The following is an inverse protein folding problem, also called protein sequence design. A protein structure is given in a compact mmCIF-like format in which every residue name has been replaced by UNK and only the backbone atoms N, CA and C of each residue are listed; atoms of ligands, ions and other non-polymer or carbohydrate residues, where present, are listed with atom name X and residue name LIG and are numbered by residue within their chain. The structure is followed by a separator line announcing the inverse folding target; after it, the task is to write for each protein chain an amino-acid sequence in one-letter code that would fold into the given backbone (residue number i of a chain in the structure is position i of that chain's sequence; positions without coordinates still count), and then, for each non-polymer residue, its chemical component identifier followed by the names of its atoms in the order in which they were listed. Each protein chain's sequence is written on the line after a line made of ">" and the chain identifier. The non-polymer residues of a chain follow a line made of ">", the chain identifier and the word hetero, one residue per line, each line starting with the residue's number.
data_IF_561801329241
#
_entry.id   IF_561801329241
#
_cell.length_a   1.000
_cell.length_b   1.000
_cell.length_c   1.000
_cell.angle_alpha   90.00
_cell.angle_beta   90.00
_cell.angle_gamma   90.00
#
_symmetry.space_group_name_H-M   'P 1'
#
loop_
_entity.id
_entity.type
_entity.pdbx_description
1 polymer ?
#
# COMPACT_ATOMS: atom_id res chain seq x y z
N UNK A 1 -16.08 39.41 -36.16
CA UNK A 1 -15.54 38.02 -35.91
C UNK A 1 -14.40 38.42 -35.17
N UNK A 2 -14.15 39.74 -35.04
CA UNK A 2 -12.70 39.95 -34.19
C UNK A 2 -12.51 40.00 -32.81
N UNK A 3 -13.57 40.15 -31.96
CA UNK A 3 -13.77 40.20 -30.31
C UNK A 3 -14.01 38.99 -30.14
N UNK A 4 -14.43 38.17 -30.87
CA UNK A 4 -14.96 36.53 -29.98
C UNK A 4 -13.52 36.34 -30.06
N UNK A 5 -12.39 36.28 -31.03
CA UNK A 5 -11.09 36.04 -31.26
C UNK A 5 -10.12 36.63 -30.65
N UNK A 6 -10.41 37.56 -30.34
CA UNK A 6 -9.70 38.53 -29.25
C UNK A 6 -9.67 38.02 -27.66
N UNK A 7 -11.07 37.50 -27.37
CA UNK A 7 -11.52 37.40 -26.16
C UNK A 7 -10.87 35.94 -25.88
N UNK A 8 -11.21 35.05 -26.62
CA UNK A 8 -10.03 33.41 -27.05
C UNK A 8 -8.72 33.47 -26.69
N UNK A 9 -8.19 34.55 -27.57
CA UNK A 9 -6.56 34.99 -27.35
C UNK A 9 -5.96 35.37 -25.92
N UNK A 10 -7.02 35.92 -25.25
CA UNK A 10 -6.83 36.75 -24.14
C UNK A 10 -6.47 35.37 -22.98
N UNK A 11 -7.37 34.70 -23.27
CA UNK A 11 -7.72 33.79 -22.24
C UNK A 11 -6.62 32.51 -22.22
N UNK A 12 -6.34 32.20 -23.24
CA UNK A 12 -4.88 31.03 -23.73
C UNK A 12 -3.69 32.07 -22.96
N UNK A 13 -3.99 33.56 -23.51
CA UNK A 13 -2.01 34.07 -22.95
C UNK A 13 -1.55 33.51 -21.82
N UNK A 14 -2.39 32.76 -20.65
CA UNK A 14 -1.30 33.26 -19.41
C UNK A 14 -0.91 31.29 -19.48
N UNK A 15 -1.18 30.43 -20.00
CA UNK A 15 -0.68 29.08 -20.92
C UNK A 15 0.94 29.22 -21.87
N UNK A 16 0.47 30.48 -22.27
CA UNK A 16 1.64 30.35 -23.53
C UNK A 16 2.99 30.96 -22.77
N UNK A 17 3.08 31.36 -21.58
CA UNK A 17 4.73 31.30 -20.99
C UNK A 17 4.50 30.20 -19.91
N UNK A 18 4.70 29.14 -20.27
CA UNK A 18 4.90 28.11 -18.90
C UNK A 18 5.56 28.43 -17.79
N UNK A 19 5.91 28.34 -16.84
CA UNK A 19 6.53 29.16 -15.61
C UNK A 19 7.51 26.99 -15.65
N UNK A 20 8.48 27.33 -15.87
CA UNK A 20 9.71 26.44 -15.26
C UNK A 20 9.90 25.52 -14.05
N UNK A 21 9.28 26.28 -13.31
CA UNK A 21 9.39 25.59 -11.71
C UNK A 21 8.02 24.66 -11.41
N UNK A 22 7.25 25.10 -12.23
CA UNK A 22 6.10 24.07 -12.34
C UNK A 22 6.17 22.54 -13.21
N UNK A 23 6.68 23.20 -14.20
CA UNK A 23 7.20 22.21 -15.09
C UNK A 23 7.89 20.94 -15.12
N UNK A 24 9.21 21.70 -14.06
CA UNK A 24 10.12 20.69 -13.66
C UNK A 24 9.40 20.08 -12.37
N UNK A 25 8.83 20.33 -11.53
CA UNK A 25 7.68 19.55 -10.05
C UNK A 25 7.23 18.77 -10.75
N UNK A 26 6.60 18.91 -12.29
CA UNK A 26 5.52 18.20 -12.46
C UNK A 26 6.41 17.07 -13.53
N UNK A 27 7.27 16.83 -13.70
CA UNK A 27 8.03 16.25 -14.50
C UNK A 27 8.49 15.13 -13.35
N UNK A 28 9.21 15.82 -12.26
CA UNK A 28 9.86 14.98 -11.37
C UNK A 28 8.74 14.45 -10.53
N UNK A 29 7.08 14.35 -9.84
CA UNK A 29 5.93 13.98 -9.77
C UNK A 29 6.01 12.92 -10.58
N UNK A 30 5.90 13.19 -11.98
CA UNK A 30 5.42 11.91 -13.24
C UNK A 30 6.63 10.73 -12.59
N UNK A 31 7.87 11.19 -12.48
CA UNK A 31 8.83 10.14 -12.67
C UNK A 31 8.54 9.07 -11.34
N UNK A 32 8.61 10.11 -10.53
CA UNK A 32 8.08 9.28 -8.88
C UNK A 32 7.49 8.67 -9.00
N UNK A 33 6.06 9.18 -9.14
CA UNK A 33 4.83 8.38 -9.71
C UNK A 33 5.40 7.15 -10.53
N UNK A 34 5.78 6.65 -11.70
CA UNK A 34 6.19 5.49 -12.60
C UNK A 34 7.06 4.45 -11.45
N UNK A 35 8.15 4.83 -10.86
CA UNK A 35 9.54 4.76 -10.02
C UNK A 35 8.17 3.86 -8.92
N UNK A 36 7.25 4.57 -8.10
CA UNK A 36 6.55 3.86 -7.28
C UNK A 36 5.46 3.07 -7.38
N UNK A 37 4.97 2.86 -8.73
CA UNK A 37 4.15 1.74 -9.38
C UNK A 37 5.06 0.16 -9.84
N UNK A 38 5.83 1.23 -10.44
CA UNK A 38 6.87 -0.03 -11.12
C UNK A 38 6.76 -1.45 -10.33
N UNK A 39 7.50 -1.39 -9.28
CA UNK A 39 7.95 -2.54 -7.90
C UNK A 39 6.76 -3.34 -7.74
N UNK A 40 5.66 -2.59 -7.70
CA UNK A 40 4.21 -3.38 -7.46
C UNK A 40 3.70 -3.80 -8.72
N UNK A 41 3.86 -3.81 -10.03
CA UNK A 41 4.05 -4.35 -11.08
C UNK A 41 4.41 -5.29 -11.49
N UNK A 42 6.00 -5.35 -11.32
CA UNK A 42 6.37 -6.13 -10.75
C UNK A 42 6.55 -7.76 -10.23
N UNK A 43 6.03 -7.26 -8.89
CA UNK A 43 6.11 -8.29 -8.03
C UNK A 43 4.98 -9.00 -8.46
N UNK A 44 4.20 -8.69 -9.09
CA UNK A 44 2.31 -9.43 -9.54
C UNK A 44 3.06 -10.35 -10.50
N UNK A 45 3.75 -9.56 -11.28
CA UNK A 45 4.02 -10.20 -12.53
C UNK A 45 5.23 -11.49 -12.45
N UNK A 46 6.19 -11.28 -11.69
CA UNK A 46 6.94 -11.81 -10.87
C UNK A 46 6.67 -13.16 -10.21
N UNK A 47 5.84 -12.93 -9.52
CA UNK A 47 4.68 -14.01 -8.75
C UNK A 47 3.86 -14.69 -9.08
N UNK A 48 3.30 -14.23 -10.11
CA UNK A 48 2.43 -15.10 -10.87
C UNK A 48 1.19 -14.79 -10.14
N UNK A 49 0.67 -14.16 -8.97
CA UNK A 49 -0.70 -14.37 -7.52
C UNK A 49 -0.54 -13.20 -7.73
N UNK A 50 -1.85 -13.09 -7.38
CA UNK A 50 -2.14 -11.55 -6.26
C UNK A 50 -2.18 -11.82 -5.20
N UNK A 51 -1.86 -12.52 -4.32
CA UNK A 51 -1.39 -13.21 -2.90
C UNK A 51 -0.95 -11.96 -1.88
N UNK A 52 -2.27 -11.56 -1.16
CA UNK A 52 -1.77 -10.14 -0.56
C UNK A 52 -2.67 -9.17 -0.77
N UNK A 53 -3.21 -8.69 -1.87
CA UNK A 53 -3.95 -7.62 -2.78
C UNK A 53 -5.44 -8.36 -2.27
N UNK A 54 -5.93 -7.08 -1.45
CA UNK A 54 -7.49 -7.00 -1.21
C UNK A 54 -8.44 -6.80 -2.07
N UNK A 55 -9.05 -7.52 -2.66
CA UNK A 55 -10.03 -7.61 -4.04
C UNK A 55 -10.85 -6.30 -3.28
N UNK A 56 -11.24 -5.85 -2.39
CA UNK A 56 -12.00 -4.44 -1.96
C UNK A 56 -11.17 -3.29 -2.39
N UNK A 57 -9.64 -3.11 -1.53
CA UNK A 57 -8.92 -2.38 -1.86
C UNK A 57 -8.73 -1.98 -3.82
N UNK A 58 -8.65 -2.82 -4.42
CA UNK A 58 -8.47 -2.84 -6.13
C UNK A 58 -9.93 -2.23 -6.55
N UNK A 59 -10.82 -2.45 -6.14
CA UNK A 59 -12.56 -2.05 -6.60
C UNK A 59 -12.29 -0.58 -6.07
N UNK A 60 -12.19 -0.23 -4.34
CA UNK A 60 -12.22 1.09 -3.73
C UNK A 60 -10.62 2.10 -4.86
N UNK A 61 -10.09 1.59 -4.97
CA UNK A 61 -8.58 2.15 -5.67
C UNK A 61 -8.67 2.45 -7.00
N UNK A 62 -9.48 1.56 -7.49
CA UNK A 62 -9.84 1.30 -9.43
C UNK A 62 -10.79 2.77 -9.45
N UNK A 63 -12.16 2.81 -8.68
CA UNK A 63 -13.32 3.47 -8.75
C UNK A 63 -13.09 4.60 -8.47
N UNK A 64 -12.17 4.95 -7.48
CA UNK A 64 -11.88 6.38 -6.95
C UNK A 64 -10.83 6.93 -7.87
N UNK A 65 -9.99 6.23 -8.55
CA UNK A 65 -9.01 7.04 -9.37
C UNK A 65 -9.76 7.32 -10.91
N UNK A 66 -11.03 6.21 -10.82
CA UNK A 66 -11.62 6.23 -12.22
C UNK A 66 -12.33 7.91 -12.35
N UNK A 67 -12.91 8.24 -10.93
CA UNK A 67 -13.88 9.44 -10.90
C UNK A 67 -12.82 10.33 -10.46
N UNK A 68 -11.88 10.19 -10.06
CA UNK A 68 -10.87 11.39 -10.07
C UNK A 68 -10.02 11.86 -11.43
N UNK A 69 -10.04 10.61 -12.26
CA UNK A 69 -9.48 11.11 -13.86
C UNK A 69 -10.64 11.91 -14.25
N UNK A 70 -12.01 11.17 -14.31
CA UNK A 70 -12.84 11.95 -15.19
C UNK A 70 -13.46 13.18 -13.85
N UNK A 71 -12.99 13.50 -13.09
CA UNK A 71 -13.03 15.23 -12.21
C UNK A 71 -12.41 15.85 -13.25
N UNK A 72 -10.82 15.73 -13.22
CA UNK A 72 -9.67 16.53 -13.85
C UNK A 72 -10.19 16.86 -14.91
N UNK A 73 -11.05 16.17 -16.02
CA UNK A 73 -11.02 16.15 -17.37
C UNK A 73 -12.54 16.92 -17.92
N UNK A 74 -13.35 17.03 -16.48
CA UNK A 74 -14.42 17.73 -16.63
C UNK A 74 -14.42 18.86 -15.92
N UNK A 75 -13.60 19.44 -15.13
CA UNK A 75 -12.72 20.79 -14.71
C UNK A 75 -12.85 21.58 -15.59
N UNK A 76 -13.21 22.80 -14.95
CA UNK A 76 -13.33 24.07 -16.04
C UNK A 76 -11.80 24.43 -16.39
N UNK A 77 -11.16 24.75 -15.77
CA UNK A 77 -9.65 25.06 -15.90
C UNK A 77 -8.86 23.80 -17.21
N UNK A 78 -9.23 22.69 -16.66
CA UNK A 78 -8.53 21.62 -17.63
C UNK A 78 -9.57 21.84 -19.12
N UNK A 79 -11.04 21.85 -19.18
CA UNK A 79 -11.08 22.05 -20.31
C UNK A 79 -10.90 23.47 -21.08
N UNK A 80 -11.03 24.38 -20.29
CA UNK A 80 -10.30 25.27 -21.26
C UNK A 80 -8.93 25.26 -21.29
N UNK A 81 -7.70 24.55 -20.83
CA UNK A 81 -6.51 24.30 -21.16
C UNK A 81 -7.14 23.32 -22.47
N UNK A 82 -7.55 22.05 -22.71
CA UNK A 82 -7.69 21.74 -23.97
C UNK A 82 -8.28 21.97 -24.73
N UNK A 83 -9.28 23.52 -24.63
CA UNK A 83 -9.44 24.13 -25.78
C UNK A 83 -8.52 24.83 -26.38
N UNK A 84 -7.84 25.36 -25.80
CA UNK A 84 -6.59 26.60 -25.50
C UNK A 84 -5.66 25.73 -26.90
N UNK A 85 -5.05 24.58 -26.51
CA UNK A 85 -4.20 23.56 -27.09
C UNK A 85 -4.40 23.71 -29.00
N UNK A 86 -5.49 24.33 -29.33
CA UNK A 86 -5.72 24.29 -31.48
C UNK A 86 -4.88 25.72 -31.62
N UNK A 87 -4.53 26.62 -30.59
CA UNK A 87 -3.75 27.67 -30.93
C UNK A 87 -2.56 27.63 -30.30
N UNK A 88 -2.25 26.91 -29.64
CA UNK A 88 -0.90 27.18 -29.06
C UNK A 88 -0.12 25.76 -29.25
N UNK A 89 1.53 26.30 -29.29
CA UNK A 89 2.10 25.41 -29.35
C UNK A 89 2.13 24.22 -28.74
N UNK A 90 2.90 22.78 -29.57
CA UNK A 90 2.80 21.86 -28.61
C UNK A 90 3.04 22.06 -27.60
N UNK A 91 4.76 22.60 -27.32
CA UNK A 91 5.24 22.79 -25.62
C UNK A 91 4.66 23.22 -24.67
N UNK A 92 4.08 24.29 -25.06
CA UNK A 92 3.24 25.10 -24.28
C UNK A 92 1.96 24.29 -23.88
N UNK A 93 0.86 23.48 -24.91
CA UNK A 93 0.09 22.81 -24.58
C UNK A 93 0.23 21.59 -23.88
N UNK A 94 1.41 21.42 -24.22
CA UNK A 94 2.16 19.85 -23.39
C UNK A 94 1.97 20.31 -21.80
N UNK A 95 2.77 21.40 -21.65
CA UNK A 95 2.73 21.84 -20.40
C UNK A 95 1.64 22.23 -19.68
N UNK A 96 0.76 23.01 -20.33
CA UNK A 96 -0.93 22.74 -19.73
C UNK A 96 -1.39 21.89 -19.27
N UNK A 97 -1.32 20.74 -19.88
CA UNK A 97 -1.84 19.24 -19.93
C UNK A 97 -1.39 18.38 -19.20
N UNK A 98 0.25 18.62 -18.06
CA UNK A 98 0.51 18.00 -17.32
C UNK A 98 -0.38 17.80 -16.02
N UNK A 99 -0.73 18.12 -15.91
CA UNK A 99 -1.77 17.59 -14.76
C UNK A 99 -2.69 16.52 -14.93
N UNK A 100 -3.25 16.99 -16.23
CA UNK A 100 -4.11 15.53 -16.57
C UNK A 100 -3.40 14.43 -16.81
N UNK A 101 -2.11 14.65 -17.33
CA UNK A 101 -1.58 13.72 -18.04
C UNK A 101 -0.89 12.79 -17.02
N UNK A 102 -0.58 13.54 -15.66
CA UNK A 102 -0.28 12.82 -14.08
C UNK A 102 -1.29 12.08 -13.67
N UNK A 103 -2.82 12.20 -13.45
CA UNK A 103 -3.65 11.96 -13.33
C UNK A 103 -4.05 10.97 -14.41
N UNK A 104 -3.78 10.80 -15.36
CA UNK A 104 -4.41 9.76 -16.29
C UNK A 104 -2.90 8.83 -16.16
N UNK A 105 -2.16 9.04 -16.30
CA UNK A 105 -0.97 7.88 -15.90
C UNK A 105 -1.20 7.20 -14.31
N UNK A 106 -1.73 8.09 -13.52
CA UNK A 106 -1.81 7.54 -12.17
C UNK A 106 -3.44 6.36 -12.91
N UNK A 107 -3.88 6.84 -13.09
CA UNK A 107 -4.95 5.85 -13.28
C UNK A 107 -4.94 4.63 -14.23
N UNK A 108 -4.00 4.87 -15.10
CA UNK A 108 -3.50 3.89 -16.25
C UNK A 108 -2.84 2.78 -15.38
N UNK A 109 -1.85 3.62 -14.39
CA UNK A 109 -1.22 2.35 -13.87
C UNK A 109 -2.30 1.46 -12.93
N UNK A 110 -3.05 2.16 -12.32
CA UNK A 110 -4.27 1.17 -11.05
C UNK A 110 -4.83 0.29 -12.41
N UNK A 111 -5.24 0.36 -13.17
CA UNK A 111 -6.00 -0.01 -14.18
C UNK A 111 -5.13 -1.15 -14.83
N UNK A 112 -3.95 -0.68 -14.57
CA UNK A 112 -2.80 -2.25 -14.86
C UNK A 112 -2.49 -2.95 -13.54
N UNK A 113 -3.26 -2.27 -12.86
CA UNK A 113 -3.17 -3.29 -11.06
C UNK A 113 -4.42 -3.97 -11.08
N UNK A 114 -5.38 -4.03 -11.52
CA UNK A 114 -6.89 -4.44 -12.20
C UNK A 114 -6.68 -5.63 -12.89
N UNK A 115 -6.42 -5.07 -14.06
CA UNK A 115 -5.97 -6.26 -14.94
C UNK A 115 -5.26 -7.32 -14.62
N UNK A 116 -4.17 -7.04 -13.80
CA UNK A 116 -3.03 -8.28 -13.40
C UNK A 116 -3.18 -9.07 -12.28
N UNK A 117 -4.51 -8.14 -11.27
CA UNK A 117 -5.31 -8.85 -10.70
C UNK A 117 -6.33 -9.94 -11.30
N UNK A 118 -6.78 -9.64 -12.03
CA UNK A 118 -8.12 -10.57 -13.01
C UNK A 118 -7.19 -11.58 -13.52
N UNK A 119 -6.33 -11.43 -13.70
CA UNK A 119 -4.94 -12.50 -14.28
C UNK A 119 -4.75 -13.44 -13.75
N UNK A 120 -3.84 -12.85 -12.18
CA UNK A 120 -3.38 -13.70 -11.59
C UNK A 120 -4.14 -14.28 -10.27
N UNK A 121 -5.39 -14.10 -10.26
CA UNK A 121 -6.15 -14.19 -8.57
C UNK A 121 -6.27 -15.46 -8.35
N UNK A 122 -5.72 -16.49 -9.33
CA UNK A 122 -6.02 -17.88 -8.68
C UNK A 122 -4.48 -18.44 -8.28
N UNK A 123 -4.21 -18.60 -6.86
CA UNK A 123 -3.21 -18.75 -6.57
C UNK A 123 -2.76 -20.79 -7.15
N UNK A 124 -3.75 -21.14 -7.88
CA UNK A 124 -3.17 -22.27 -8.31
C UNK A 124 -1.95 -22.52 -9.71
N UNK A 125 -1.76 -21.35 -10.06
CA UNK A 125 -0.99 -21.43 -11.50
C UNK A 125 0.34 -20.02 -10.85
N UNK A 126 0.38 -20.28 -9.87
CA UNK A 126 1.42 -19.56 -9.25
C UNK A 126 2.62 -19.90 -9.00
N UNK A 127 3.68 -18.67 -9.50
CA UNK A 127 5.25 -19.46 -10.25
C UNK A 127 5.91 -19.11 -8.77
N UNK A 128 5.05 -19.88 -7.78
CA UNK A 128 6.10 -19.78 -5.98
C UNK A 128 5.06 -20.97 -5.45
N UNK A 129 6.01 -22.04 -4.44
CA UNK A 129 5.83 -23.25 -3.94
C UNK A 129 4.34 -22.76 -3.05
N UNK A 130 3.80 -24.10 -3.12
CA UNK A 130 2.50 -23.94 -2.25
C UNK A 130 2.42 -23.97 -1.05
N UNK A 131 3.44 -23.97 -0.15
CA UNK A 131 3.90 -23.46 1.41
C UNK A 131 4.24 -22.24 1.25
N UNK A 132 4.27 -21.62 0.29
CA UNK A 132 4.48 -19.79 0.44
C UNK A 132 3.19 -19.30 0.54
N UNK A 133 2.02 -19.83 -0.23
CA UNK A 133 1.39 -19.37 -0.37
C UNK A 133 0.16 -19.23 0.83
N UNK A 134 0.00 -17.99 1.65
CA UNK A 134 -0.93 -18.01 2.81
C UNK A 134 -1.96 -17.56 2.39
N UNK A 135 -3.33 -18.70 2.87
CA UNK A 135 -4.32 -18.40 2.76
C UNK A 135 -5.29 -18.93 1.84
N UNK A 136 -6.51 -18.54 2.10
CA UNK A 136 -7.37 -19.49 0.79
C UNK A 136 -7.32 -18.22 -0.81
N UNK A 137 -7.49 -18.62 -1.93
CA UNK A 137 -7.39 -17.41 -3.14
C UNK A 137 -8.78 -17.37 -3.14
N UNK A 138 -8.70 -16.03 -3.08
CA UNK A 138 -10.33 -15.33 -3.20
C UNK A 138 -11.31 -16.19 -4.82
N UNK A 139 -12.17 -16.25 -4.16
CA UNK A 139 -13.52 -17.00 -5.20
C UNK A 139 -13.35 -16.62 -6.23
N UNK A 140 -13.15 -17.29 -7.23
CA UNK A 140 -13.36 -16.70 -8.69
C UNK A 140 -14.74 -15.45 -8.70
N UNK A 141 -15.59 -15.86 -7.89
CA UNK A 141 -17.06 -14.94 -8.14
C UNK A 141 -16.59 -13.82 -7.84
N UNK A 142 -16.04 -13.71 -6.08
CA UNK A 142 -15.11 -12.24 -5.81
C UNK A 142 -14.56 -11.37 -6.86
N UNK A 143 -13.55 -12.31 -7.80
CA UNK A 143 -12.65 -11.65 -8.26
C UNK A 143 -13.81 -10.81 -9.91
N UNK A 144 -14.12 -11.37 -10.31
CA UNK A 144 -14.99 -10.98 -11.62
C UNK A 144 -16.22 -10.02 -10.77
N UNK A 145 -17.23 -10.41 -9.82
CA UNK A 145 -17.44 -9.15 -9.29
C UNK A 145 -16.83 -7.73 -8.86
N UNK A 146 -15.68 -7.57 -8.58
CA UNK A 146 -14.83 -6.51 -8.68
C UNK A 146 -14.66 -6.23 -9.86
N UNK A 147 -14.17 -7.42 -10.66
CA UNK A 147 -13.53 -6.69 -12.62
C UNK A 147 -14.90 -5.89 -12.83
N UNK A 148 -16.00 -6.68 -13.00
CA UNK A 148 -17.45 -6.09 -13.16
C UNK A 148 -18.01 -4.72 -12.56
N UNK A 149 -18.24 -4.55 -11.61
CA UNK A 149 -18.51 -3.59 -10.29
C UNK A 149 -17.99 -2.70 -11.03
N UNK A 150 -15.82 -2.24 -11.05
CA UNK A 150 -15.14 -1.48 -11.99
C UNK A 150 -15.61 -0.47 -13.38
N UNK A 151 -16.05 -1.84 -13.81
CA UNK A 151 -16.30 -1.85 -15.53
C UNK A 151 -17.01 -1.36 -15.85
N UNK A 152 -18.58 -1.57 -14.56
CA UNK A 152 -19.68 -0.84 -14.79
C UNK A 152 -19.38 0.39 -14.33
N UNK A 153 -19.13 1.04 -13.38
CA UNK A 153 -18.53 2.28 -12.26
C UNK A 153 -18.07 3.16 -13.83
N UNK A 154 -17.07 2.39 -14.40
CA UNK A 154 -16.09 3.14 -15.67
C UNK A 154 -16.73 3.32 -16.59
N UNK A 155 -17.81 2.50 -17.06
CA UNK A 155 -18.78 2.94 -18.37
C UNK A 155 -19.56 3.74 -17.71
N UNK A 156 -20.34 4.57 -16.49
CA UNK A 156 -21.64 4.85 -16.09
C UNK A 156 -20.72 6.40 -16.44
N UNK A 157 -19.47 6.23 -15.10
CA UNK A 157 -18.83 7.77 -15.29
C UNK A 157 -18.48 8.35 -16.99
N UNK A 158 -18.29 7.40 -17.82
CA UNK A 158 -17.83 7.68 -19.33
C UNK A 158 -19.49 8.46 -20.47
N UNK A 159 -20.33 7.33 -19.91
CA UNK A 159 -21.76 7.81 -20.34
C UNK A 159 -22.15 8.58 -20.09
N UNK A 160 -22.31 9.02 -18.60
CA UNK A 160 -22.96 10.57 -17.96
C UNK A 160 -21.75 11.76 -18.24
N UNK A 161 -20.43 11.63 -18.25
CA UNK A 161 -20.07 12.47 -18.85
C UNK A 161 -19.94 12.90 -20.44
N UNK A 162 -20.02 11.50 -21.05
CA UNK A 162 -20.62 12.28 -22.38
C UNK A 162 -21.75 13.18 -22.44
N UNK A 163 -23.07 12.75 -21.43
CA UNK A 163 -24.24 13.06 -21.66
C UNK A 163 -23.99 14.83 -21.06
N UNK A 164 -23.00 15.03 -20.11
CA UNK A 164 -23.52 16.59 -19.62
C UNK A 164 -22.19 17.36 -20.45
N UNK A 165 -21.28 16.68 -21.33
CA UNK A 165 -20.29 17.21 -22.17
C UNK A 165 -21.18 17.83 -23.21
N UNK A 166 -21.93 16.95 -23.89
CA UNK A 166 -23.07 17.42 -25.20
C UNK A 166 -24.52 18.21 -24.69
N UNK A 167 -25.08 17.42 -23.97
CA UNK A 167 -26.61 17.51 -23.90
C UNK A 167 -27.02 19.04 -22.82
N UNK A 168 -25.73 18.88 -21.56
CA UNK A 168 -26.20 19.67 -20.42
C UNK A 168 -24.58 19.93 -20.04
N UNK A 169 -24.17 20.80 -20.63
CA UNK A 169 -22.95 21.84 -20.55
C UNK A 169 -23.19 22.52 -19.92
N UNK A 170 -23.94 23.08 -18.91
CA UNK A 170 -24.26 23.84 -17.94
C UNK A 170 -24.10 23.07 -16.35
N UNK A 171 -24.48 21.93 -16.45
CA UNK A 171 -24.26 21.05 -15.36
C UNK A 171 -22.72 20.07 -15.43
N UNK A 172 -22.13 20.20 -16.25
CA UNK A 172 -20.96 19.32 -16.35
C UNK A 172 -19.84 20.46 -14.81
N UNK A 173 -19.61 21.26 -14.61
CA UNK A 173 -18.61 21.55 -13.18
C UNK A 173 -19.50 20.82 -12.25
N UNK A 174 -21.09 20.65 -11.79
CA UNK A 174 -21.56 19.89 -11.06
C UNK A 174 -20.97 18.46 -11.01
N UNK A 175 -21.28 18.01 -12.20
CA UNK A 175 -20.71 16.74 -12.17
C UNK A 175 -19.12 15.86 -11.96
N UNK A 176 -18.75 17.39 -12.13
CA UNK A 176 -17.52 17.12 -11.80
C UNK A 176 -16.76 17.70 -10.41
N UNK A 177 -17.80 18.28 -9.74
CA UNK A 177 -17.62 18.02 -8.29
C UNK A 177 -18.37 17.18 -7.98
N UNK A 178 -18.88 15.92 -8.32
CA UNK A 178 -19.37 15.50 -7.93
C UNK A 178 -18.53 13.91 -7.98
N UNK A 179 -17.92 13.62 -9.15
CA UNK A 179 -16.99 12.23 -9.43
C UNK A 179 -15.91 12.88 -8.44
N UNK A 180 -14.98 14.41 -8.30
CA UNK A 180 -14.30 14.36 -7.07
C UNK A 180 -14.69 14.29 -5.55
N UNK A 181 -15.83 14.23 -5.24
CA UNK A 181 -16.75 13.89 -3.87
C UNK A 181 -16.20 12.70 -3.62
N UNK A 182 -16.82 12.09 -4.88
CA UNK A 182 -16.93 10.42 -5.02
C UNK A 182 -15.74 9.98 -4.80
N UNK A 183 -14.68 10.35 -5.35
CA UNK A 183 -13.09 10.20 -5.49
C UNK A 183 -12.90 9.91 -4.21
N UNK A 184 -12.84 11.18 -3.25
CA UNK A 184 -12.59 11.44 -2.10
C UNK A 184 -12.94 10.85 -1.16
N UNK A 185 -14.28 10.39 -0.96
CA UNK A 185 -15.12 9.27 -0.21
C UNK A 185 -14.63 7.94 -0.41
N UNK A 186 -14.20 7.29 -1.32
CA UNK A 186 -13.94 6.02 -1.76
C UNK A 186 -12.79 6.10 -1.54
N UNK A 187 -11.81 7.18 -1.68
CA UNK A 187 -10.13 7.32 -1.27
C UNK A 187 -10.32 7.04 0.75
N UNK A 188 -11.24 7.68 1.28
CA UNK A 188 -11.67 7.89 2.76
C UNK A 188 -11.77 6.03 3.01
N UNK A 189 -12.49 6.13 2.21
CA UNK A 189 -13.03 4.52 3.05
C UNK A 189 -11.99 3.25 2.75
N UNK A 190 -10.73 3.40 1.67
CA UNK A 190 -9.30 2.50 1.65
C UNK A 190 -8.74 3.06 2.98
N UNK A 191 -8.78 4.30 3.18
CA UNK A 191 -7.32 4.49 4.18
C UNK A 191 -7.98 4.38 5.55
N UNK A 192 -9.20 4.82 6.15
CA UNK A 192 -9.66 4.96 6.80
C UNK A 192 -9.82 3.37 8.21
N UNK A 193 -9.73 2.23 7.41
CA UNK A 193 -9.46 0.87 7.66
C UNK A 193 -8.08 0.89 8.11
N UNK A 194 -7.29 1.11 7.17
CA UNK A 194 -5.52 1.06 8.04
C UNK A 194 -5.31 1.84 8.43
N UNK A 195 -5.34 2.81 8.91
CA UNK A 195 -5.62 3.71 10.72
C UNK A 195 -6.09 3.02 11.20
N UNK A 196 -7.27 2.91 11.44
CA UNK A 196 -7.87 2.25 12.44
C UNK A 196 -7.09 1.12 12.89
N UNK A 197 -6.44 -0.36 12.01
CA UNK A 197 -5.99 -1.62 12.36
C UNK A 197 -4.46 -1.23 13.12
N UNK A 198 -4.15 0.17 12.17
CA UNK A 198 -2.59 0.24 12.69
C UNK A 198 -2.32 0.90 13.89
N UNK A 199 -3.45 1.61 14.37
CA UNK A 199 -4.04 2.21 15.50
C UNK A 199 -4.01 1.21 16.69
N UNK A 200 -5.06 0.17 16.50
CA UNK A 200 -5.76 -0.90 17.05
C UNK A 200 -4.54 -2.07 17.59
N UNK A 201 -3.21 -2.12 16.01
CA UNK A 201 -2.79 -3.32 16.87
C UNK A 201 -1.31 -2.57 17.19
N UNK A 202 -1.15 -1.21 17.14
CA UNK A 202 0.09 -0.65 17.88
C UNK A 202 1.50 -0.99 17.29
N UNK A 203 1.06 -1.89 16.04
CA UNK A 203 2.66 -2.49 15.14
C UNK A 203 2.15 -1.78 13.51
N UNK A 204 3.29 -1.71 12.79
CA UNK A 204 3.31 -1.55 11.81
C UNK A 204 2.72 -2.37 10.63
N UNK A 205 3.11 -4.14 11.37
CA UNK A 205 2.69 -5.05 10.48
C UNK A 205 3.43 -5.25 9.28
N UNK A 206 3.12 -5.73 7.55
CA UNK A 206 4.06 -5.87 6.76
C UNK A 206 3.79 -4.48 6.29
N UNK A 207 3.63 -3.69 6.79
CA UNK A 207 3.54 -2.34 5.80
C UNK A 207 5.13 -1.51 5.32
N UNK A 208 5.22 -1.40 4.06
CA UNK A 208 6.99 -0.45 4.24
C UNK A 208 7.00 0.64 3.76
N UNK A 209 7.21 1.03 5.60
CA UNK A 209 7.39 2.74 5.77
C UNK A 209 8.47 3.10 5.42
N UNK A 210 9.44 2.80 4.34
CA UNK A 210 10.23 3.27 3.28
C UNK A 210 9.60 3.94 2.05
N UNK A 211 8.50 3.12 1.58
CA UNK A 211 7.86 3.52 0.73
C UNK A 211 6.96 4.48 0.94
N UNK A 212 6.34 4.61 2.02
CA UNK A 212 5.20 5.41 2.99
C UNK A 212 6.08 7.01 3.16
N UNK A 213 7.36 7.10 3.43
CA UNK A 213 8.10 8.08 3.12
C UNK A 213 8.38 8.95 1.96
N UNK A 214 8.70 8.45 0.90
CA UNK A 214 8.81 8.75 -0.45
C UNK A 214 7.14 9.51 -0.99
N UNK A 215 6.50 8.54 -0.68
CA UNK A 215 4.73 8.92 -1.57
C UNK A 215 4.49 9.97 -0.33
N UNK A 216 4.23 9.87 0.74
CA UNK A 216 3.55 10.94 1.80
C UNK A 216 3.78 12.51 1.44
N UNK A 217 5.52 12.83 1.12
CA UNK A 217 5.59 13.91 0.56
C UNK A 217 5.33 14.64 -0.88
N UNK A 218 5.65 13.56 -1.73
CA UNK A 218 5.25 13.34 -2.88
C UNK A 218 3.59 13.66 -3.39
N UNK A 219 2.93 13.07 -2.81
CA UNK A 219 1.50 13.21 -2.04
C UNK A 219 1.06 14.98 -2.04
N UNK A 220 1.73 15.27 -0.96
CA UNK A 220 1.89 16.84 -0.95
C UNK A 220 2.14 17.98 -1.28
N UNK A 221 3.01 18.06 -2.42
CA UNK A 221 3.65 18.13 -3.74
C UNK A 221 2.59 18.33 -4.56
N UNK A 222 2.20 16.80 -4.95
CA UNK A 222 1.41 16.76 -6.34
C UNK A 222 0.10 17.53 -5.60
N UNK A 223 -0.37 17.44 -4.78
CA UNK A 223 -1.98 18.49 -4.47
C UNK A 223 -1.36 20.04 -4.41
N UNK A 224 -0.50 20.06 -3.97
CA UNK A 224 0.33 21.58 -4.31
C UNK A 224 0.01 21.89 -5.71
N UNK A 225 0.68 21.29 -6.18
CA UNK A 225 1.03 21.61 -8.19
C UNK A 225 -0.46 21.31 -8.68
N UNK A 226 -1.20 20.71 -8.36
CA UNK A 226 -2.59 20.99 -9.24
C UNK A 226 -3.39 22.19 -8.16
N UNK A 227 -2.85 22.72 -6.98
CA UNK A 227 -3.53 24.22 -6.53
C UNK A 227 -2.61 24.92 -7.26
N UNK A 228 -1.52 25.02 -7.20
CA UNK A 228 -0.96 26.07 -8.45
C UNK A 228 -1.50 26.27 -9.55
N UNK A 229 -2.27 25.36 -10.28
CA UNK A 229 -2.41 25.01 -11.69
C UNK A 229 -3.55 25.55 -12.02
N UNK A 230 -4.64 24.56 -10.91
CA UNK A 230 -6.32 24.98 -11.14
C UNK A 230 -6.67 25.77 -10.53
N UNK A 231 -5.94 26.35 -9.57
CA UNK A 231 -6.26 27.69 -8.43
C UNK A 231 -7.83 27.43 -7.48
N UNK A 232 -8.41 28.09 -6.93
CA UNK A 232 -9.18 27.58 -5.94
C UNK A 232 -10.47 27.03 -6.67
N UNK A 233 -10.93 27.57 -7.99
CA UNK A 233 -12.00 26.94 -8.96
C UNK A 233 -11.68 25.35 -9.22
N UNK A 234 -10.55 25.25 -8.92
CA UNK A 234 -10.23 23.50 -8.99
C UNK A 234 -9.92 22.60 -7.80
N UNK A 235 -11.03 23.10 -6.73
CA UNK A 235 -10.76 22.44 -4.95
C UNK A 235 -11.69 20.88 -5.36
N UNK A 236 -12.03 20.54 -6.13
CA UNK A 236 -12.26 18.83 -6.56
C UNK A 236 -12.28 18.40 -6.88
N UNK A 237 -10.82 18.40 -7.45
CA UNK A 237 -10.01 17.94 -8.04
C UNK A 237 -8.74 17.89 -6.77
N UNK A 238 -7.71 19.34 -6.80
CA UNK A 238 -6.69 19.06 -5.64
C UNK A 238 -6.96 18.67 -4.19
N UNK A 239 -8.36 19.15 -3.54
CA UNK A 239 -8.54 18.36 -2.40
C UNK A 239 -8.45 16.95 -1.70
N UNK A 240 -8.55 16.32 -3.32
CA UNK A 240 -8.49 15.03 -3.20
C UNK A 240 -7.16 14.18 -2.97
N UNK A 241 -6.23 14.86 -3.39
CA UNK A 241 -5.29 14.37 -3.20
C UNK A 241 -4.64 14.97 -1.82
N UNK A 242 -4.92 15.83 -1.40
CA UNK A 242 -4.83 16.72 0.22
C UNK A 242 -5.26 15.43 0.97
N UNK A 243 -6.74 15.06 0.94
CA UNK A 243 -7.58 14.64 1.45
C UNK A 243 -6.36 12.95 2.01
N UNK A 244 -6.17 12.24 0.29
CA UNK A 244 -5.16 11.47 0.57
C UNK A 244 -3.80 10.83 1.03
N UNK A 245 -3.19 12.38 0.88
CA UNK A 245 -1.77 12.82 1.19
C UNK A 245 -2.06 12.81 3.17
N UNK A 246 -3.06 13.65 3.44
CA UNK A 246 -3.51 13.60 4.98
C UNK A 246 -3.57 12.31 5.88
N UNK A 247 -4.17 11.51 4.88
CA UNK A 247 -4.43 10.10 5.53
C UNK A 247 -3.38 9.44 5.42
N UNK A 248 -2.30 9.01 4.40
CA UNK A 248 -1.32 8.71 3.97
C UNK A 248 -0.10 8.81 5.07
N UNK A 249 -0.20 10.35 5.48
CA UNK A 249 0.75 10.91 6.98
C UNK A 249 0.05 10.41 8.08
N UNK A 250 -1.18 10.47 8.80
CA UNK A 250 -1.35 9.72 9.70
C UNK A 250 -1.18 8.71 10.11
N UNK A 251 -1.01 7.53 8.87
CA UNK A 251 -0.81 6.40 8.85
C UNK A 251 1.02 6.07 8.82
N UNK A 252 1.49 7.26 7.84
CA UNK A 252 2.97 6.98 8.06
C UNK A 252 3.30 7.38 9.64
N UNK A 253 2.76 8.47 10.08
CA UNK A 253 2.80 9.29 11.86
C UNK A 253 3.00 7.77 12.57
N UNK A 254 1.54 7.03 12.84
CA UNK A 254 1.66 5.66 13.47
C UNK A 254 2.62 5.04 13.40
N UNK A 255 3.07 4.84 12.29
CA UNK A 255 3.99 4.20 11.84
C UNK A 255 5.11 4.20 12.33
N UNK A 256 5.83 5.65 12.06
CA UNK A 256 7.12 5.57 13.28
C UNK A 256 7.25 5.88 14.40
N UNK A 257 5.77 5.98 14.40
CA UNK A 257 5.89 6.34 15.92
C UNK A 257 5.86 4.83 16.98
N UNK A 258 4.58 3.78 16.17
CA UNK A 258 4.98 2.62 17.03
C UNK A 258 6.80 1.94 16.73
N UNK A 259 6.97 1.59 15.87
CA UNK A 259 8.36 1.30 15.53
C UNK A 259 9.30 2.59 16.11
N UNK A 260 9.81 2.95 16.99
CA UNK A 260 10.75 3.78 17.63
C UNK A 260 10.33 3.33 18.77
N UNK A 261 8.47 2.91 19.41
CA UNK A 261 8.33 2.92 20.40
C UNK A 261 9.41 1.41 21.16
N UNK A 262 8.80 0.77 19.77
CA UNK A 262 9.19 -1.25 19.66
C UNK A 262 10.84 -1.02 19.88
N UNK A 263 11.68 -0.02 19.62
CA UNK A 263 12.95 -0.30 19.56
C UNK A 263 13.21 0.35 20.69
N UNK A 264 12.79 1.56 21.27
CA UNK A 264 13.21 1.72 22.63
C UNK A 264 12.94 0.77 24.28
N UNK A 265 11.64 -0.04 23.53
CA UNK A 265 11.92 -1.15 24.69
C UNK A 265 13.22 -2.33 24.52
N UNK A 266 13.19 -2.42 23.56
CA UNK A 266 14.49 -3.67 23.02
C UNK A 266 15.26 -2.86 23.45
N UNK A 267 15.76 -1.72 23.39
CA UNK A 267 17.16 -0.96 23.81
C UNK A 267 16.68 -0.58 25.52
N UNK A 268 15.85 -0.33 26.11
CA UNK A 268 16.04 -0.61 27.34
C UNK A 268 16.06 -2.04 28.23
N UNK A 269 15.64 -3.04 27.74
CA UNK A 269 15.59 -4.49 27.69
C UNK A 269 17.04 -4.62 27.74
N UNK A 270 17.99 -4.82 26.97
CA UNK A 270 19.06 -4.66 26.55
C UNK A 270 20.48 -3.91 27.92
N UNK A 271 19.89 -3.18 27.74
CA UNK A 271 20.80 -1.63 29.40
C UNK A 271 20.34 -2.24 30.54
N UNK A 272 19.36 -3.37 31.08
CA UNK A 272 19.40 -3.57 32.48
C UNK A 272 19.97 -4.96 32.01
N UNK A 273 20.56 -6.00 31.05
CA UNK A 273 21.39 -6.83 31.29
C UNK A 273 22.56 -6.71 31.37
N UNK A 274 23.23 -5.37 31.44
CA UNK A 274 24.53 -5.31 31.33
C UNK A 274 25.18 -5.07 32.90
N UNK A 275 24.22 -4.48 33.77
CA UNK A 275 24.58 -4.21 35.22
C UNK A 275 24.25 -5.50 36.41
N UNK A 276 25.31 -6.64 35.33
CA UNK A 276 25.99 -7.58 36.63
C UNK A 276 27.17 -7.56 37.07
N UNK A 277 27.41 -8.03 38.22
CA UNK A 277 28.83 -7.82 38.99
C UNK A 277 29.93 -7.99 38.06
N UNK A 278 30.64 -7.17 37.40
CA UNK A 278 31.96 -7.02 36.78
C UNK A 278 32.72 -8.52 37.16
N UNK A 279 32.88 -9.70 36.97
CA UNK A 279 34.02 -10.55 36.98
C UNK A 279 34.89 -10.36 35.77
N UNK A 280 36.21 -9.90 36.16
CA UNK A 280 37.28 -9.63 35.32
C UNK A 280 38.13 -10.88 34.69
N UNK A 281 38.13 -11.15 33.13
CA UNK A 281 38.67 -11.98 32.73
C UNK A 281 38.92 -11.96 31.30
N UNK A 282 40.37 -11.38 31.34
CA UNK A 282 41.37 -11.59 30.11
C UNK A 282 40.76 -11.90 28.05
N UNK A 283 41.13 -10.71 27.80
CA UNK A 283 41.62 -10.52 26.17
C UNK A 283 41.61 -11.71 25.29
N UNK A 284 40.98 -11.46 24.49
CA UNK A 284 41.10 -12.16 22.74
C UNK A 284 40.51 -11.89 21.77
N UNK A 285 41.47 -11.68 20.38
CA UNK A 285 40.87 -11.08 19.31
C UNK A 285 39.67 -11.64 18.58
N UNK A 286 39.29 -11.25 17.83
CA UNK A 286 38.15 -11.20 16.76
C UNK A 286 38.27 -12.22 15.51
N UNK A 287 36.88 -12.77 15.08
CA UNK A 287 36.78 -12.43 13.97
C UNK A 287 35.08 -12.35 13.65
N UNK A 288 34.89 -11.58 12.86
CA UNK A 288 33.43 -11.10 12.85
C UNK A 288 33.04 -12.61 11.74
N UNK A 289 32.08 -13.13 11.88
CA UNK A 289 31.30 -14.20 10.84
C UNK A 289 29.69 -14.29 11.18
N UNK A 290 28.77 -14.49 9.82
CA UNK A 290 27.51 -14.38 9.51
C UNK A 290 26.27 -14.00 10.19
N UNK A 291 25.34 -13.30 9.75
CA UNK A 291 23.80 -13.27 10.61
C UNK A 291 23.25 -14.19 10.01
N UNK A 292 23.02 -15.21 11.06
CA UNK A 292 21.58 -16.11 10.86
C UNK A 292 20.35 -15.01 11.50
N UNK A 293 19.04 -15.73 11.17
CA UNK A 293 18.12 -14.81 11.90
C UNK A 293 17.74 -15.32 13.50
N UNK A 294 17.98 -14.64 14.38
CA UNK A 294 17.31 -14.81 16.00
C UNK A 294 16.82 -15.33 16.15
N UNK A 295 15.67 -16.48 15.89
CA UNK A 295 14.88 -16.84 17.05
C UNK A 295 14.99 -16.62 18.17
N UNK A 296 14.98 -15.57 19.26
CA UNK A 296 14.63 -15.48 20.53
C UNK A 296 14.75 -16.82 21.50
N UNK A 297 15.66 -17.40 21.50
CA UNK A 297 15.23 -18.27 23.14
C UNK A 297 15.32 -17.46 24.39
N UNK A 298 14.20 -17.15 24.42
CA UNK A 298 13.92 -17.12 25.79
C UNK A 298 14.31 -18.25 26.97
N UNK A 299 15.08 -18.37 28.07
CA UNK A 299 15.75 -19.55 28.41
C UNK A 299 17.24 -19.66 28.03
N UNK A 300 18.44 -18.87 27.82
CA UNK A 300 19.32 -18.69 27.80
C UNK A 300 20.33 -18.28 29.11
N UNK A 301 19.67 -17.25 29.31
CA UNK A 301 19.93 -16.53 30.74
C UNK A 301 19.76 -17.94 32.13
N UNK A 302 19.52 -18.82 31.67
CA UNK A 302 19.32 -20.10 32.97
C UNK A 302 19.94 -21.40 32.49
N UNK A 303 20.75 -21.49 31.20
CA UNK A 303 21.03 -22.71 30.68
C UNK A 303 20.46 -23.49 30.24
N UNK A 304 19.19 -23.43 30.74
CA UNK A 304 18.25 -24.14 29.77
C UNK A 304 18.00 -24.01 28.45
N UNK A 305 18.06 -26.04 28.01
CA UNK A 305 17.85 -26.13 26.13
C UNK A 305 17.01 -25.30 25.68
N UNK A 306 17.30 -25.20 24.35
CA UNK A 306 16.26 -24.74 23.38
C UNK A 306 14.87 -25.74 23.12
N UNK A 307 13.58 -24.89 22.73
CA UNK A 307 12.24 -25.79 22.35
C UNK A 307 12.75 -27.45 21.88
N UNK A 308 11.98 -28.36 22.57
CA UNK A 308 11.84 -29.76 21.46
C UNK A 308 13.26 -30.46 21.82
N UNK A 309 13.63 -30.34 23.04
CA UNK A 309 14.34 -31.29 23.75
C UNK A 309 14.42 -32.88 24.57
N UNK A 310 14.97 -33.93 23.84
CA UNK A 310 14.27 -35.50 23.95
C UNK A 310 13.99 -35.95 25.27
N UNK A 311 14.52 -34.60 26.02
CA UNK A 311 14.19 -35.15 27.42
C UNK A 311 14.36 -34.08 28.45
N UNK A 312 13.69 -33.21 28.36
CA UNK A 312 13.41 -31.94 29.12
C UNK A 312 13.52 -32.12 30.69
N UNK A 313 13.34 -33.59 31.33
CA UNK A 313 13.54 -33.72 32.74
C UNK A 313 15.04 -33.89 33.22
N UNK A 314 15.93 -33.47 32.50
CA UNK A 314 17.49 -33.86 32.07
C UNK A 314 18.39 -32.67 32.38
N UNK A 315 17.46 -31.58 31.91
CA UNK A 315 18.36 -30.50 32.18
C UNK A 315 17.40 -29.45 33.00
N UNK A 316 16.17 -29.75 33.72
CA UNK A 316 15.41 -28.88 34.51
C UNK A 316 16.43 -29.28 35.96
N UNK A 317 16.55 -28.09 36.85
CA UNK A 317 17.31 -28.48 38.30
C UNK A 317 15.94 -28.20 39.05
N UNK A 318 15.19 -27.71 38.54
CA UNK A 318 13.72 -27.48 39.73
C UNK A 318 12.75 -28.00 38.64
N UNK A 319 11.22 -28.01 39.41
CA UNK A 319 10.36 -28.21 39.06
C UNK A 319 9.92 -27.32 37.90
N UNK A 320 9.79 -26.10 38.43
CA UNK A 320 9.54 -24.57 37.77
C UNK A 320 10.35 -24.64 36.38
N UNK A 321 11.70 -25.08 35.93
CA UNK A 321 12.28 -25.08 35.13
C UNK A 321 11.62 -25.97 34.25
N UNK A 322 10.89 -27.21 34.84
CA UNK A 322 10.54 -28.16 33.82
C UNK A 322 9.10 -28.08 33.43
N UNK A 323 8.60 -26.83 34.45
CA UNK A 323 7.53 -26.50 33.62
C UNK A 323 7.58 -25.34 32.68
N UNK A 324 8.50 -24.25 32.97
CA UNK A 324 8.68 -23.56 32.24
C UNK A 324 9.45 -24.22 30.71
N UNK A 325 10.31 -25.06 30.81
CA UNK A 325 10.52 -25.81 29.02
C UNK A 325 8.77 -26.39 28.56
N UNK A 326 8.39 -26.43 28.92
CA UNK A 326 7.44 -27.66 28.73
C UNK A 326 6.00 -26.55 28.09
N UNK A 327 6.13 -24.92 28.70
CA UNK A 327 5.52 -24.09 28.86
C UNK A 327 5.72 -23.09 27.27
N UNK A 328 6.72 -23.21 27.12
CA UNK A 328 7.64 -22.95 26.18
C UNK A 328 7.28 -23.53 24.97
N UNK A 329 7.63 -24.88 24.74
CA UNK A 329 7.34 -25.81 24.09
C UNK A 329 5.93 -25.69 23.27
N UNK A 330 5.25 -25.51 24.27
CA UNK A 330 3.88 -25.51 23.95
C UNK A 330 2.82 -24.10 23.22
N UNK A 331 4.02 -23.08 24.10
CA UNK A 331 3.38 -21.92 23.31
C UNK A 331 4.48 -21.71 21.36
N UNK A 332 4.89 -22.35 21.77
CA UNK A 332 6.21 -22.74 20.36
C UNK A 332 5.07 -23.24 19.64
N UNK A 333 4.56 -24.25 19.84
CA UNK A 333 3.91 -25.26 19.17
C UNK A 333 2.28 -24.66 18.59
N UNK A 334 2.13 -23.72 19.80
CA UNK A 334 0.93 -22.65 19.97
C UNK A 334 0.90 -21.91 18.37
N UNK A 335 2.19 -21.03 18.68
CA UNK A 335 2.70 -20.63 16.83
C UNK A 335 3.02 -21.33 15.75
N UNK A 336 3.55 -22.59 16.06
CA UNK A 336 3.82 -22.85 14.65
C UNK A 336 2.84 -23.11 13.93
N UNK A 337 2.87 -22.73 12.76
CA UNK A 337 1.60 -22.76 11.35
C UNK A 337 2.32 -24.27 10.19
N UNK A 338 3.45 -24.72 10.80
CA UNK A 338 4.09 -25.76 10.01
C UNK A 338 2.94 -27.36 10.18
N UNK A 339 2.16 -27.87 9.38
CA UNK A 339 1.67 -29.03 9.20
C UNK A 339 2.15 -30.60 10.32
N UNK A 340 3.89 -30.22 10.62
CA UNK A 340 3.74 -31.10 11.44
C UNK A 340 3.89 -30.98 12.97
N UNK A 341 3.74 -29.74 12.78
CA UNK A 341 4.00 -29.74 14.75
C UNK A 341 2.75 -28.70 15.51
N UNK A 342 1.76 -28.67 14.10
CA UNK A 342 0.25 -28.11 14.85
C UNK A 342 -0.36 -29.19 16.09
N UNK A 343 -0.93 -28.47 16.83
CA UNK A 343 -1.74 -29.37 17.75
C UNK A 343 -2.99 -30.16 17.10
N UNK A 344 -2.56 -31.54 17.12
CA UNK A 344 -3.00 -33.00 16.55
C UNK A 344 -2.19 -32.82 14.98
N UNK A 345 -1.23 -32.29 14.87
CA UNK A 345 -0.59 -33.15 13.77
C UNK A 345 0.64 -34.48 13.47
N UNK A 346 1.05 -34.97 13.08
CA UNK A 346 1.52 -35.69 12.38
C UNK A 346 2.78 -35.83 13.83
N UNK A 347 3.36 -34.85 14.04
CA UNK A 347 4.83 -35.09 15.44
C UNK A 347 4.07 -34.65 16.34
N UNK A 348 2.94 -35.56 17.31
CA UNK A 348 2.47 -35.05 18.02
C UNK A 348 2.55 -36.01 19.52
N UNK A 349 3.51 -36.39 20.39
CA UNK A 349 4.06 -37.40 20.95
C UNK A 349 3.10 -38.07 21.74
N UNK A 350 1.85 -37.10 22.13
CA UNK A 350 0.49 -37.69 22.97
C UNK A 350 -0.40 -38.49 22.71
N UNK A 351 -0.43 -38.55 20.88
CA UNK A 351 -1.50 -39.14 20.36
C UNK A 351 -1.16 -40.84 20.13
N UNK A 352 -1.52 -41.43 20.76
CA UNK A 352 -1.63 -43.32 20.52
C UNK A 352 -2.08 -42.96 19.31
N UNK A 353 -1.32 -43.65 18.50
CA UNK A 353 -1.59 -44.06 17.41
C UNK A 353 -2.00 -45.60 17.42
N UNK A 354 -3.74 -46.26 17.15
CA UNK A 354 -4.28 -47.10 17.31
C UNK A 354 -3.65 -48.27 15.70
N UNK A 355 -2.19 -48.74 16.19
CA UNK A 355 -2.29 -49.39 14.69
C UNK A 355 -3.12 -50.59 14.55
N UNK A 356 -4.09 -49.99 13.31
CA UNK A 356 -5.10 -51.62 12.81
C UNK A 356 -4.06 -52.21 12.16
N UNK A 357 -3.53 -53.72 12.79
CA UNK A 357 -3.50 -54.59 12.33
C UNK A 357 -4.28 -55.48 11.53
N UNK A 358 -4.48 -55.08 10.20
CA UNK A 358 -4.45 -56.70 9.03
C UNK A 358 -6.23 -57.06 9.51
N UNK A 359 -6.96 -56.72 8.67
CA UNK A 359 -7.26 -57.67 7.55
C UNK A 359 -7.81 -57.32 6.35
#
# INVERSE_FOLDING_TARGET
>A
MDIAQSLRHAECDPLRTPRYLELVVSILILVGLLISYLPQHYRIISRGTAEGISPYFVLLGTTSATSGFGNILTAAKSREAIGCCKELETFQCAAGLLGVAQLGMQWVCFALILVLFLIFFRYRDANIPSEELGGESPKWQTAVGVGLACVIHGLVVVILTGVFTIALPRHLTTWANFLGVMAAALAAVQYFPQIWTTYRLKHVGSLSIPMMCIQTPGGFLFAASLYARLGPEGWSTWAIYLLTALMQGCVLFLGVYYELAARRESQQSSNHGVDGPRSSLSSSATPRRPSAPRTYSEGWERGLPGPFTGHPELYAETEDDLDDIREREERAIARENQPLLRPGGIGNPRKNYRTSKGR
#
